data_IF_053585883995
#
_entry.id   IF_053585883995
#
_cell.length_a   1.000
_cell.length_b   1.000
_cell.length_c   1.000
_cell.angle_alpha   90.00
_cell.angle_beta   90.00
_cell.angle_gamma   90.00
#
_symmetry.space_group_name_H-M   'P 1'
#
loop_
_entity.id
_entity.type
_entity.pdbx_description
1 polymer ?
#
# COMPACT_ATOMS: atom_id res chain seq x y z
N UNK A 1 -17.18 10.05 -29.25
CA UNK A 1 -15.56 10.59 -29.37
C UNK A 1 -14.66 9.56 -28.84
N UNK A 2 -13.77 9.58 -29.72
CA UNK A 2 -12.64 8.63 -29.52
C UNK A 2 -11.97 8.88 -27.98
N UNK A 3 -12.33 7.50 -27.31
CA UNK A 3 -11.85 7.58 -25.74
C UNK A 3 -10.46 7.11 -26.33
N UNK A 4 -9.38 8.11 -26.22
CA UNK A 4 -8.11 8.27 -26.32
C UNK A 4 -7.38 7.26 -25.00
N UNK A 5 -7.31 6.02 -24.58
CA UNK A 5 -6.69 5.35 -23.70
C UNK A 5 -4.86 6.25 -23.50
N UNK A 6 -5.43 6.63 -22.30
CA UNK A 6 -3.54 6.74 -22.27
C UNK A 6 -2.83 5.92 -22.29
N UNK A 7 -2.08 5.92 -23.10
CA UNK A 7 -0.47 4.97 -22.78
C UNK A 7 0.52 4.81 -22.26
N UNK A 8 0.83 3.92 -21.51
CA UNK A 8 1.54 3.93 -20.18
C UNK A 8 2.29 3.16 -20.25
N UNK A 9 3.36 2.46 -19.33
CA UNK A 9 4.00 1.55 -19.59
C UNK A 9 4.08 1.19 -17.90
N UNK A 10 4.16 -0.23 -17.37
CA UNK A 10 4.08 -0.53 -15.97
C UNK A 10 5.36 -1.17 -15.88
N UNK A 11 6.14 -1.29 -15.06
CA UNK A 11 7.47 -2.31 -14.37
C UNK A 11 7.88 -2.24 -12.59
N UNK A 12 8.40 -2.83 -12.49
CA UNK A 12 9.05 -3.12 -10.79
C UNK A 12 9.29 -1.50 -10.39
N UNK A 13 9.50 -1.41 -9.38
CA UNK A 13 10.12 -0.24 -8.70
C UNK A 13 11.43 -0.25 -8.83
N UNK A 14 11.89 0.81 -8.88
CA UNK A 14 13.54 1.12 -9.00
C UNK A 14 14.38 2.14 -7.84
N UNK A 15 15.11 1.96 -7.41
CA UNK A 15 15.77 2.55 -6.52
C UNK A 15 16.18 3.91 -7.27
N UNK A 16 16.20 4.21 -8.48
CA UNK A 16 16.02 5.77 -8.82
C UNK A 16 14.71 6.06 -9.06
N UNK A 17 13.49 5.54 -8.81
CA UNK A 17 12.32 6.47 -8.63
C UNK A 17 11.42 6.28 -7.22
N UNK A 18 12.34 6.39 -6.05
CA UNK A 18 11.89 6.61 -4.54
C UNK A 18 11.58 7.90 -4.47
N UNK A 19 12.68 8.55 -4.93
CA UNK A 19 12.25 10.30 -5.07
C UNK A 19 10.72 10.65 -5.96
N UNK A 20 10.64 10.20 -6.82
CA UNK A 20 9.61 10.29 -7.74
C UNK A 20 8.48 10.16 -7.12
N UNK A 21 8.91 8.63 -6.85
CA UNK A 21 6.94 8.07 -5.96
C UNK A 21 6.84 8.34 -4.66
N UNK A 22 7.61 8.95 -3.46
CA UNK A 22 7.58 10.62 -2.55
C UNK A 22 6.66 11.46 -2.90
N UNK A 23 7.26 12.12 -3.89
CA UNK A 23 6.58 13.37 -4.55
C UNK A 23 5.13 13.27 -5.30
N UNK A 24 4.92 12.17 -5.96
CA UNK A 24 3.82 11.40 -6.43
C UNK A 24 2.80 11.77 -5.61
N UNK A 25 3.21 10.69 -4.07
CA UNK A 25 2.34 10.60 -3.29
C UNK A 25 1.66 11.86 -1.97
N UNK A 26 2.68 12.58 -1.99
CA UNK A 26 2.30 13.33 -0.93
C UNK A 26 1.42 14.52 -2.11
N UNK A 27 1.42 14.95 -3.67
CA UNK A 27 1.35 15.37 -4.36
C UNK A 27 -0.47 14.80 -4.63
N UNK A 28 -0.58 13.73 -4.85
CA UNK A 28 -1.26 12.54 -4.50
C UNK A 28 -2.32 12.91 -3.63
N UNK A 29 -1.94 12.67 -2.31
CA UNK A 29 -2.53 12.76 -0.76
C UNK A 29 -3.30 14.61 -0.83
N UNK A 30 -2.81 15.47 -1.06
CA UNK A 30 -2.72 16.73 -0.45
C UNK A 30 -3.78 17.20 -1.90
N UNK A 31 -4.33 16.72 -2.84
CA UNK A 31 -5.09 16.81 -4.32
C UNK A 31 -6.62 16.30 -3.92
N UNK A 32 -5.86 14.44 -3.97
CA UNK A 32 -7.09 13.54 -4.42
C UNK A 32 -8.09 13.39 -2.86
N UNK A 33 -7.24 12.95 -1.45
CA UNK A 33 -7.65 13.23 -0.16
C UNK A 33 -8.74 14.93 0.45
N UNK A 34 -8.08 15.81 -0.48
CA UNK A 34 -9.15 17.00 -0.05
C UNK A 34 -10.62 16.90 0.13
N UNK A 35 -11.06 16.75 -0.60
CA UNK A 35 -12.60 16.16 -0.54
C UNK A 35 -13.58 15.67 0.97
N UNK A 36 -12.60 14.21 1.62
CA UNK A 36 -12.89 13.75 2.41
C UNK A 36 -11.93 13.64 3.98
N UNK A 37 -10.96 14.25 3.66
CA UNK A 37 -10.12 14.89 4.59
C UNK A 37 -10.04 15.92 5.11
N UNK A 38 -9.64 16.44 6.48
CA UNK A 38 -9.37 17.71 7.03
C UNK A 38 -7.96 18.09 6.55
N UNK A 39 -7.30 19.67 6.12
CA UNK A 39 -6.07 19.88 6.81
C UNK A 39 -5.35 19.05 7.38
N UNK A 40 -5.61 18.95 8.62
CA UNK A 40 -4.77 18.26 9.58
C UNK A 40 -4.54 16.67 9.58
N UNK A 41 -5.64 16.21 8.99
CA UNK A 41 -5.40 14.39 9.09
C UNK A 41 -4.48 14.50 7.28
N UNK A 42 -4.65 15.39 6.26
CA UNK A 42 -4.05 15.62 5.13
C UNK A 42 -2.47 15.75 5.48
N UNK A 43 -2.11 16.77 6.55
CA UNK A 43 -0.58 16.83 6.80
C UNK A 43 -0.25 15.58 7.60
N UNK A 44 -1.06 15.21 8.42
CA UNK A 44 -0.62 13.75 9.19
C UNK A 44 -0.62 12.45 8.57
N UNK A 45 -1.16 12.03 7.43
CA UNK A 45 -0.94 11.27 6.36
C UNK A 45 0.27 11.59 5.89
N UNK A 46 0.32 12.81 5.30
CA UNK A 46 2.08 12.97 4.12
C UNK A 46 2.99 12.85 4.92
N UNK A 47 2.77 13.37 6.34
CA UNK A 47 4.20 13.47 7.59
C UNK A 47 4.24 11.98 8.45
N UNK A 48 3.25 11.07 8.25
CA UNK A 48 3.60 9.44 8.86
C UNK A 48 4.20 8.81 8.07
N UNK A 49 5.05 8.96 7.22
CA UNK A 49 5.40 8.01 6.68
C UNK A 49 7.56 8.39 6.72
N UNK A 50 7.44 9.46 6.91
CA UNK A 50 8.98 9.81 7.65
C UNK A 50 8.95 10.83 8.65
N UNK A 51 8.51 11.37 9.61
CA UNK A 51 8.34 12.39 10.46
C UNK A 51 10.11 13.07 10.00
N UNK A 52 11.02 12.45 9.65
CA UNK A 52 12.55 12.79 9.87
C UNK A 52 13.54 13.10 8.29
N UNK A 53 12.66 12.74 7.54
CA UNK A 53 12.63 12.81 6.15
C UNK A 53 12.12 14.06 5.33
N UNK A 54 13.02 14.87 5.08
CA UNK A 54 12.77 16.31 4.38
C UNK A 54 12.25 15.39 2.69
N UNK A 55 11.16 15.88 2.32
CA UNK A 55 10.34 14.99 1.05
C UNK A 55 11.00 16.11 -0.40
N UNK A 56 11.10 17.10 0.22
CA UNK A 56 11.62 18.03 -0.96
C UNK A 56 13.45 17.85 -1.24
N UNK A 57 13.95 17.29 -0.33
CA UNK A 57 15.66 17.35 -0.28
C UNK A 57 15.33 15.47 0.43
N UNK A 58 14.92 14.51 -0.43
CA UNK A 58 15.44 12.95 -0.11
C UNK A 58 17.19 13.19 -0.34
N UNK A 59 17.36 12.02 0.29
CA UNK A 59 19.07 12.08 0.17
C UNK A 59 19.33 10.71 -0.27
N UNK A 60 20.40 10.61 -0.92
CA UNK A 60 20.85 9.22 -1.99
C UNK A 60 21.01 8.07 -0.35
N UNK A 61 20.95 8.08 0.66
CA UNK A 61 21.51 7.40 1.66
C UNK A 61 19.91 7.03 2.41
N UNK A 62 18.48 7.94 1.98
CA UNK A 62 17.27 7.62 2.88
C UNK A 62 16.81 6.98 1.51
N UNK A 63 17.24 7.67 0.31
CA UNK A 63 16.83 6.96 -1.15
C UNK A 63 16.91 5.25 -1.14
N UNK A 64 17.92 4.73 -0.35
CA UNK A 64 18.74 3.44 -0.15
C UNK A 64 18.03 2.50 0.58
N UNK A 65 18.15 3.59 2.09
CA UNK A 65 17.42 2.78 3.15
C UNK A 65 15.98 2.15 2.86
N UNK A 66 15.38 3.18 2.38
CA UNK A 66 14.00 2.94 2.27
C UNK A 66 13.37 2.29 1.09
N UNK A 67 14.16 2.10 -0.18
CA UNK A 67 14.57 1.28 -1.17
C UNK A 67 14.61 -0.41 -0.46
N UNK A 68 15.46 -0.25 0.13
CA UNK A 68 15.39 -1.36 1.13
C UNK A 68 14.53 -1.68 2.01
N UNK A 69 14.17 -1.26 2.76
CA UNK A 69 12.99 -1.50 3.70
C UNK A 69 11.62 -1.82 2.45
N UNK A 70 11.43 -1.43 1.80
CA UNK A 70 10.51 -1.47 0.76
C UNK A 70 10.87 -3.55 -0.25
N UNK A 71 11.98 -3.08 -0.23
CA UNK A 71 12.22 -4.36 -1.08
C UNK A 71 12.21 -5.40 -0.02
N UNK A 72 13.02 -5.49 1.35
CA UNK A 72 13.01 -6.67 2.15
C UNK A 72 11.39 -7.19 2.55
N UNK A 73 10.36 -6.10 2.84
CA UNK A 73 9.36 -6.58 2.30
C UNK A 73 8.52 -7.36 1.40
N UNK A 74 9.22 -7.08 0.20
CA UNK A 74 8.71 -7.13 -1.17
C UNK A 74 9.65 -8.82 -1.62
N UNK A 75 10.72 -8.92 -0.77
CA UNK A 75 11.48 -10.02 -1.10
C UNK A 75 11.34 -11.58 -0.73
N UNK A 76 10.44 -11.64 -1.48
CA UNK A 76 9.54 -12.93 -1.70
C UNK A 76 9.18 -13.77 -3.03
N UNK A 77 10.41 -14.56 -3.39
CA UNK A 77 9.62 -14.85 -5.25
C UNK A 77 10.07 -13.84 -6.04
N UNK A 78 11.18 -14.92 -6.87
CA UNK A 78 12.04 -13.89 -7.78
C UNK A 78 10.94 -13.73 -9.25
N UNK A 79 9.76 -13.32 -9.13
CA UNK A 79 8.87 -13.05 -9.86
C UNK A 79 7.69 -12.27 -9.35
N UNK A 80 7.33 -11.94 -8.50
CA UNK A 80 6.69 -11.56 -7.55
C UNK A 80 7.24 -9.91 -6.71
N UNK A 81 7.26 -8.51 -7.85
CA UNK A 81 7.81 -7.29 -7.62
C UNK A 81 6.36 -6.88 -6.47
N UNK A 82 6.85 -6.85 -4.95
CA UNK A 82 5.90 -5.98 -4.17
C UNK A 82 5.64 -4.52 -4.24
N UNK A 83 6.96 -3.99 -5.51
CA UNK A 83 6.23 -2.49 -5.61
C UNK A 83 6.20 -2.47 -6.97
N UNK A 84 5.22 -1.77 -7.56
CA UNK A 84 5.57 -1.12 -8.78
C UNK A 84 5.30 0.52 -9.20
N UNK A 85 5.85 0.66 -10.29
CA UNK A 85 5.22 2.21 -11.00
C UNK A 85 4.58 1.94 -12.60
N UNK A 86 3.67 2.84 -12.75
CA UNK A 86 3.29 3.08 -13.94
C UNK A 86 4.21 4.52 -14.25
N UNK A 87 4.38 4.49 -15.53
CA UNK A 87 5.10 5.67 -15.99
C UNK A 87 5.16 5.87 -17.91
N UNK A 88 5.08 7.00 -18.29
CA UNK A 88 5.28 7.86 -19.22
C UNK A 88 6.83 8.42 -19.22
N UNK A 89 7.72 7.44 -20.86
CA UNK A 89 9.04 8.15 -20.95
C UNK A 89 9.75 7.71 -19.72
N UNK A 90 10.29 8.93 -19.00
CA UNK A 90 10.84 8.70 -17.43
C UNK A 90 9.71 9.39 -16.42
N UNK A 91 8.85 9.71 -16.11
CA UNK A 91 7.66 10.54 -15.91
C UNK A 91 6.89 9.26 -15.15
N UNK A 92 7.23 9.37 -13.60
CA UNK A 92 6.33 8.29 -12.85
C UNK A 92 4.92 9.03 -12.92
N UNK A 93 3.91 7.83 -12.90
CA UNK A 93 2.33 8.59 -12.97
C UNK A 93 1.70 7.79 -12.39
N UNK A 94 1.69 6.66 -11.59
CA UNK A 94 1.44 6.53 -10.78
C UNK A 94 2.61 5.07 -9.91
N UNK A 95 2.08 4.49 -8.56
CA UNK A 95 2.57 3.75 -7.18
C UNK A 95 1.64 2.55 -6.79
N UNK A 96 2.14 1.71 -6.64
CA UNK A 96 1.69 0.71 -6.21
C UNK A 96 2.81 -0.53 -5.37
N UNK A 97 1.97 -0.53 -3.70
CA UNK A 97 2.82 -2.02 -3.52
C UNK A 97 2.15 -2.65 -2.04
N UNK A 98 2.70 -3.80 -2.18
CA UNK A 98 2.26 -4.88 -1.71
C UNK A 98 2.61 -5.73 -0.45
N UNK A 99 2.37 -6.46 0.75
CA UNK A 99 3.71 -7.72 1.26
C UNK A 99 2.15 -8.57 1.49
N UNK A 100 3.25 -9.57 2.05
CA UNK A 100 2.17 -10.95 2.71
C UNK A 100 2.27 -9.91 4.64
N UNK A 101 0.39 -10.54 4.29
CA UNK A 101 -0.11 -10.13 5.55
C UNK A 101 -0.49 -11.09 6.60
N UNK A 102 0.17 -12.36 5.77
CA UNK A 102 -0.30 -13.84 6.96
C UNK A 102 0.67 -14.70 5.97
N UNK A 103 1.09 -15.98 7.03
CA UNK A 103 1.64 -17.19 6.59
C UNK A 103 1.05 -17.93 5.43
N UNK A 104 -0.10 -18.14 5.29
CA UNK A 104 -0.88 -18.36 4.31
C UNK A 104 -1.24 -17.95 2.99
N UNK A 105 0.27 -16.79 2.28
CA UNK A 105 0.32 -16.61 1.39
C UNK A 105 -0.51 -15.32 1.12
N UNK A 106 -1.48 -15.05 2.09
CA UNK A 106 -2.28 -13.61 1.99
C UNK A 106 -1.77 -11.96 1.50
N UNK A 107 -1.99 -11.21 0.76
CA UNK A 107 -1.60 -10.21 0.59
C UNK A 107 -2.37 -9.15 0.84
N UNK A 108 -1.51 -7.69 1.27
CA UNK A 108 -2.14 -6.62 1.76
C UNK A 108 -1.60 -5.48 0.38
N UNK A 109 -2.25 -4.82 0.14
CA UNK A 109 -1.55 -3.28 -0.44
C UNK A 109 -1.49 -2.63 0.28
N UNK A 110 -0.53 -1.94 0.74
CA UNK A 110 0.29 -0.81 1.60
C UNK A 110 -0.27 0.24 1.05
N UNK A 111 -0.10 0.67 0.10
CA UNK A 111 0.34 1.72 -0.60
C UNK A 111 -0.44 1.62 -2.18
N UNK A 112 -1.23 2.85 -2.89
CA UNK A 112 -1.23 2.88 -3.98
C UNK A 112 -1.86 4.63 -4.23
N UNK A 113 -1.31 4.54 -5.27
CA UNK A 113 -1.02 6.28 -5.34
C UNK A 113 -1.03 6.84 -7.24
N UNK A 114 -1.50 7.79 -7.58
CA UNK A 114 -1.65 8.35 -9.01
C UNK A 114 -1.35 9.71 -8.66
N UNK A 115 -0.73 9.78 -9.73
CA UNK A 115 -0.48 11.48 -10.04
C UNK A 115 -1.85 12.43 -10.03
N UNK A 116 -2.32 13.44 -9.96
CA UNK A 116 -3.75 14.08 -9.87
C UNK A 116 -4.17 14.47 -11.31
N UNK A 117 -3.09 14.81 -12.34
CA UNK A 117 -3.58 14.69 -13.56
C UNK A 117 -3.66 13.81 -14.51
N UNK A 118 -3.47 12.78 -13.70
CA UNK A 118 -3.66 10.94 -14.30
C UNK A 118 -4.57 10.21 -13.25
N UNK A 119 -5.08 11.02 -12.51
CA UNK A 119 -6.44 9.97 -11.74
C UNK A 119 -7.68 9.98 -12.53
N UNK A 120 -8.46 8.45 -12.51
CA UNK A 120 -9.30 8.64 -13.37
C UNK A 120 -9.40 8.28 -14.56
N UNK A 121 -8.18 8.01 -14.99
CA UNK A 121 -7.62 7.54 -16.82
C UNK A 121 -7.02 5.74 -16.74
N UNK A 122 -7.61 5.52 -15.80
CA UNK A 122 -6.98 3.81 -15.44
C UNK A 122 -5.80 3.88 -15.11
N UNK A 123 -5.09 4.21 -14.66
CA UNK A 123 -3.40 3.76 -13.98
C UNK A 123 -3.99 3.58 -12.83
N UNK A 124 -4.80 3.72 -11.93
CA UNK A 124 -5.09 2.76 -10.44
C UNK A 124 -5.64 1.56 -10.82
N UNK A 125 -6.37 1.54 -11.87
CA UNK A 125 -6.94 0.25 -12.12
C UNK A 125 -6.18 -0.92 -12.87
N UNK A 126 -5.13 -0.16 -13.69
CA UNK A 126 -4.02 -0.95 -13.99
C UNK A 126 -2.70 -1.61 -13.27
N UNK A 127 -2.88 -1.03 -12.33
CA UNK A 127 -1.79 -0.97 -11.20
C UNK A 127 -2.50 -2.18 -10.17
N UNK A 128 -3.47 -2.05 -10.19
CA UNK A 128 -4.11 -2.95 -8.91
C UNK A 128 -4.33 -4.43 -9.48
N UNK A 129 -4.64 -4.13 -11.13
CA UNK A 129 -4.85 -5.45 -12.07
C UNK A 129 -3.49 -6.33 -12.19
N UNK A 130 -2.53 -5.77 -12.01
CA UNK A 130 -0.92 -6.19 -12.42
C UNK A 130 -0.48 -7.26 -11.21
N UNK A 131 -0.81 -6.06 -9.87
CA UNK A 131 -0.68 -6.55 -8.35
C UNK A 131 -1.33 -7.89 -7.96
N UNK A 132 -2.78 -7.98 -8.40
CA UNK A 132 -3.47 -8.63 -8.13
C UNK A 132 -2.94 -10.20 -8.74
N UNK A 133 -3.04 -9.61 -10.20
CA UNK A 133 -2.40 -10.88 -11.55
C UNK A 133 -1.68 -11.85 -10.99
N UNK A 134 -0.10 -11.00 -10.21
CA UNK A 134 0.83 -11.56 -9.95
C UNK A 134 0.67 -12.33 -8.87
N UNK A 135 -0.18 -11.77 -7.61
CA UNK A 135 -0.88 -12.15 -6.40
C UNK A 135 -1.23 -13.73 -6.82
N UNK A 136 -2.32 -13.89 -7.55
CA UNK A 136 -2.86 -14.90 -8.06
C UNK A 136 -2.24 -15.99 -8.68
N UNK A 137 -1.20 -15.38 -9.52
CA UNK A 137 -0.14 -16.09 -9.88
C UNK A 137 0.47 -16.84 -8.92
N UNK A 138 0.73 -16.52 -8.26
CA UNK A 138 1.81 -17.15 -6.98
C UNK A 138 1.02 -17.66 -6.04
N UNK A 139 -0.27 -18.01 -5.96
CA UNK A 139 -1.55 -18.90 -5.37
C UNK A 139 -1.87 -17.97 -4.21
N UNK A 140 -2.21 -16.92 -4.49
CA UNK A 140 -2.86 -16.07 -3.31
C UNK A 140 -4.54 -16.20 -3.21
N UNK A 141 -5.45 -16.51 -2.27
CA UNK A 141 -6.72 -16.20 -2.46
C UNK A 141 -7.37 -14.86 -2.11
N UNK A 142 -6.32 -14.00 -2.01
CA UNK A 142 -6.96 -13.42 -0.80
C UNK A 142 -6.49 -12.18 -0.64
N UNK A 143 -6.46 -10.67 -1.31
CA UNK A 143 -6.04 -9.38 -0.96
C UNK A 143 -6.66 -9.00 -0.48
N UNK A 144 -6.28 -8.23 0.90
CA UNK A 144 -6.82 -6.96 2.27
C UNK A 144 -5.99 -5.63 1.56
N UNK A 145 -6.96 -4.87 1.88
CA UNK A 145 -6.26 -3.48 2.19
C UNK A 145 -6.60 -2.42 3.07
N UNK A 146 -6.41 -1.59 3.97
CA UNK A 146 -6.57 -0.21 4.61
C UNK A 146 -6.64 0.95 3.75
N UNK A 147 -7.88 1.00 2.92
CA UNK A 147 -8.45 1.97 2.15
C UNK A 147 -8.42 3.41 2.58
N UNK A 148 -8.13 4.13 2.01
CA UNK A 148 -8.72 5.92 2.65
C UNK A 148 -10.22 6.05 2.25
N UNK A 149 -10.77 6.93 2.69
CA UNK A 149 -12.26 7.06 2.51
C UNK A 149 -12.44 7.69 0.76
N UNK A 150 -11.17 8.06 0.39
CA UNK A 150 -11.01 8.48 -0.90
C UNK A 150 -11.14 7.45 -1.85
N UNK A 151 -10.08 6.47 -1.24
CA UNK A 151 -9.69 5.18 -2.14
C UNK A 151 -11.07 4.02 -1.69
N UNK A 152 -12.19 4.03 -1.10
CA UNK A 152 -12.89 3.13 -0.23
C UNK A 152 -14.26 2.93 -2.07
N UNK A 153 -14.31 3.79 -2.71
CA UNK A 153 -15.52 4.11 -4.13
C UNK A 153 -14.83 3.18 -5.14
N UNK A 154 -13.22 3.62 -5.60
CA UNK A 154 -12.20 2.38 -6.12
C UNK A 154 -12.29 1.06 -5.96
N UNK A 155 -11.95 0.84 -4.70
CA UNK A 155 -11.87 -0.67 -4.46
C UNK A 155 -13.07 -1.15 -4.49
N UNK A 156 -13.82 -0.45 -3.75
CA UNK A 156 -15.38 -1.11 -4.13
C UNK A 156 -15.58 -2.14 -5.42
N UNK A 157 -15.03 -0.90 -6.57
CA UNK A 157 -15.47 -0.94 -8.12
C UNK A 157 -15.22 -1.93 -8.44
N UNK A 158 -13.77 -2.39 -8.13
CA UNK A 158 -13.03 -3.60 -8.52
C UNK A 158 -12.94 -4.89 -7.22
N UNK A 159 -14.33 -4.66 -7.07
CA UNK A 159 -14.68 -6.49 -5.71
C UNK A 159 -14.38 -6.60 -4.53
N UNK A 160 -13.57 -5.25 -4.12
CA UNK A 160 -13.74 -5.57 -2.47
C UNK A 160 -15.10 -5.11 -1.75
N UNK A 161 -15.06 -5.73 -0.75
CA UNK A 161 -15.92 -5.78 0.24
C UNK A 161 -15.48 -5.32 1.88
N UNK A 162 -15.98 -4.25 2.05
CA UNK A 162 -16.02 -3.54 3.67
C UNK A 162 -15.96 -4.65 4.30
N UNK A 163 -14.42 -4.65 5.29
CA UNK A 163 -14.63 -5.41 6.65
C UNK A 163 -14.95 -5.09 8.16
N UNK A 164 -14.30 -3.86 8.23
CA UNK A 164 -14.62 -3.01 8.99
C UNK A 164 -14.00 -1.36 9.04
N UNK A 165 -14.21 -0.57 9.51
CA UNK A 165 -14.04 0.85 9.75
C UNK A 165 -12.85 1.20 11.24
N UNK A 166 -11.86 1.71 11.14
CA UNK A 166 -11.42 1.95 12.28
C UNK A 166 -10.47 3.58 12.22
N UNK A 167 -9.68 4.05 12.84
CA UNK A 167 -9.05 4.88 13.21
C UNK A 167 -7.71 4.50 13.14
N UNK A 168 -7.08 4.87 12.39
CA UNK A 168 -5.09 5.04 12.96
C UNK A 168 -5.16 6.17 13.78
N UNK A 169 -4.39 6.55 14.49
CA UNK A 169 -3.83 7.78 14.98
C UNK A 169 -2.10 8.15 14.65
N UNK A 170 -1.94 9.04 13.26
CA UNK A 170 -1.00 9.60 13.14
C UNK A 170 -0.59 11.17 13.74
N UNK A 171 0.53 11.41 14.83
CA UNK A 171 0.96 12.43 15.67
C UNK A 171 -0.48 12.95 16.28
N UNK A 172 -1.30 12.01 17.29
CA UNK A 172 -2.58 12.62 17.53
C UNK A 172 -3.68 12.70 16.93
N UNK A 173 -3.74 12.94 15.13
CA UNK A 173 -4.55 13.02 14.82
C UNK A 173 -5.21 11.61 14.39
N UNK A 174 -6.59 11.23 14.60
CA UNK A 174 -7.54 10.31 13.72
C UNK A 174 -7.43 10.80 12.19
N UNK A 175 -7.51 9.53 11.89
CA UNK A 175 -7.51 9.54 10.58
C UNK A 175 -7.94 8.07 9.79
N UNK A 176 -9.42 8.03 9.57
CA UNK A 176 -10.10 7.02 9.56
C UNK A 176 -9.36 6.09 8.15
N UNK A 177 -9.59 4.71 8.28
CA UNK A 177 -9.46 3.89 7.37
C UNK A 177 -10.57 2.91 7.57
N UNK A 178 -10.32 2.36 6.01
CA UNK A 178 -11.96 1.31 5.79
C UNK A 178 -10.76 0.13 5.32
N UNK A 179 -10.71 -1.01 6.07
CA UNK A 179 -10.57 -2.32 5.77
C UNK A 179 -11.41 -3.09 5.06
N UNK A 180 -10.50 -3.50 4.13
CA UNK A 180 -11.22 -4.20 2.90
C UNK A 180 -10.78 -5.36 2.37
N UNK A 181 -11.54 -6.55 1.72
CA UNK A 181 -10.83 -7.45 0.79
C UNK A 181 -11.92 -7.89 -0.13
N UNK A 182 -10.62 -8.83 -1.12
CA UNK A 182 -11.18 -8.96 -2.08
C UNK A 182 -10.84 -10.51 -2.14
N UNK A 183 -11.90 -11.69 -2.60
CA UNK A 183 -11.06 -13.10 -2.89
C UNK A 183 -10.62 -13.15 -4.56
N UNK A 184 -9.64 -13.64 -5.00
CA UNK A 184 -9.39 -13.73 -5.98
C UNK A 184 -9.67 -14.73 -6.69
N UNK A 185 -9.83 -15.41 -6.19
CA UNK A 185 -10.80 -16.91 -6.45
C UNK A 185 -11.97 -16.95 -5.66
N UNK A 186 -12.72 -18.06 -6.30
CA UNK A 186 -14.46 -18.34 -5.30
C UNK A 186 -13.51 -19.02 -4.17
N UNK A 187 -13.76 -18.41 -2.75
CA UNK A 187 -13.55 -19.46 -1.43
C UNK A 187 -14.52 -20.45 -0.98
N UNK A 188 -13.81 -21.71 -1.04
CA UNK A 188 -14.19 -22.54 0.12
C UNK A 188 -14.78 -22.31 1.61
N UNK A 189 -15.73 -22.81 2.28
CA UNK A 189 -15.50 -22.47 3.35
C UNK A 189 -14.18 -23.14 4.02
N UNK A 190 -13.41 -24.03 4.44
CA UNK A 190 -12.20 -24.15 4.78
C UNK A 190 -11.39 -22.62 4.05
N UNK A 191 -10.96 -22.01 3.30
CA UNK A 191 -10.21 -21.27 3.12
C UNK A 191 -10.89 -19.96 3.94
N UNK A 192 -12.55 -19.57 4.17
CA UNK A 192 -12.70 -18.78 5.26
C UNK A 192 -12.06 -18.95 6.33
N UNK A 193 -12.57 -20.02 7.37
CA UNK A 193 -12.01 -20.69 8.29
C UNK A 193 -10.60 -20.08 8.35
N UNK A 194 -9.52 -20.65 7.46
CA UNK A 194 -8.25 -20.35 7.64
C UNK A 194 -7.93 -18.62 7.85
N UNK A 195 -8.63 -18.01 6.58
CA UNK A 195 -8.55 -16.84 6.83
C UNK A 195 -8.69 -15.72 8.01
N UNK A 196 -9.77 -16.16 8.75
CA UNK A 196 -10.52 -15.60 9.96
C UNK A 196 -9.45 -15.99 11.03
N UNK A 197 -8.85 -17.33 10.82
CA UNK A 197 -7.76 -17.96 12.21
C UNK A 197 -6.49 -17.46 11.66
N UNK A 198 -5.96 -16.75 10.63
CA UNK A 198 -4.63 -16.38 10.44
C UNK A 198 -4.83 -14.71 10.66
N UNK A 199 -5.61 -14.30 10.53
CA UNK A 199 -6.11 -12.89 11.24
C UNK A 199 -6.34 -13.07 12.29
N UNK A 200 -6.84 -13.73 13.53
CA UNK A 200 -7.02 -13.87 14.85
C UNK A 200 -5.56 -14.22 15.69
N UNK A 201 -4.82 -15.04 15.00
CA UNK A 201 -3.17 -15.20 14.97
C UNK A 201 -2.77 -14.76 15.54
N UNK A 202 -2.35 -13.69 13.70
CA UNK A 202 -1.69 -12.59 13.21
C UNK A 202 -2.11 -11.31 14.82
N UNK A 203 -3.17 -10.64 14.92
CA UNK A 203 -3.52 -10.10 16.08
C UNK A 203 -3.40 -10.47 17.38
N UNK A 204 -3.23 -12.10 17.91
CA UNK A 204 -2.66 -13.05 19.22
C UNK A 204 -1.52 -12.89 19.27
N UNK A 205 -0.25 -12.81 18.63
CA UNK A 205 0.76 -12.64 18.63
C UNK A 205 1.21 -11.29 18.73
N UNK A 206 1.04 -10.22 17.99
CA UNK A 206 1.40 -8.71 17.99
C UNK A 206 1.77 -8.57 19.34
N UNK A 207 1.06 -8.42 20.56
CA UNK A 207 2.21 -8.84 21.99
C UNK A 207 3.25 -9.46 21.71
N UNK A 208 3.49 -10.63 21.69
CA UNK A 208 4.93 -11.01 21.30
C UNK A 208 6.30 -9.98 20.53
N UNK A 209 5.77 -9.80 19.57
CA UNK A 209 6.49 -8.78 18.69
C UNK A 209 6.49 -7.81 19.34
N UNK A 210 5.69 -6.99 20.26
CA UNK A 210 5.75 -5.83 20.84
C UNK A 210 6.68 -6.20 22.19
N UNK A 211 6.14 -6.88 22.76
CA UNK A 211 7.13 -7.14 23.92
C UNK A 211 8.52 -7.67 24.21
N UNK A 212 9.18 -8.15 23.02
CA UNK A 212 10.25 -8.73 22.37
C UNK A 212 11.30 -7.67 21.94
N UNK A 213 10.00 -6.36 21.00
CA UNK A 213 10.79 -5.08 20.59
C UNK A 213 11.21 -4.28 21.93
N UNK A 214 10.12 -4.31 22.47
CA UNK A 214 10.55 -3.48 24.11
C UNK A 214 11.79 -4.03 24.91
N UNK A 215 11.71 -5.43 24.86
CA UNK A 215 12.87 -6.43 25.81
C UNK A 215 14.15 -6.17 24.58
N UNK A 216 14.48 -6.21 23.37
CA UNK A 216 15.35 -5.84 22.74
C UNK A 216 15.74 -4.49 22.79
N UNK A 217 15.00 -3.29 22.77
CA UNK A 217 15.29 -2.17 22.98
C UNK A 217 16.65 -1.90 24.39
N UNK A 218 15.45 -2.73 25.74
CA UNK A 218 16.03 -2.84 26.71
C UNK A 218 17.46 -3.18 26.97
N UNK A 219 17.69 -4.52 26.38
CA UNK A 219 18.65 -5.40 26.25
C UNK A 219 19.82 -4.51 25.04
N UNK A 220 19.48 -3.47 24.44
CA UNK A 220 20.78 -2.94 23.22
C UNK A 220 20.86 -1.92 23.89
N UNK A 221 20.34 -1.57 24.65
CA UNK A 221 20.77 0.22 25.63
C UNK A 221 20.26 1.47 25.14
N UNK A 222 19.11 1.35 24.32
CA UNK A 222 18.57 2.72 23.67
C UNK A 222 17.04 2.75 24.36
#
# INVERSE_FOLDING_TARGET
>A
MNNLSLDFNIRPLSIKDITATFKLKRKSIQTLCSEHYTPQQIEAMVNGEAKDINSDEISIVDSVGLFLAKWIDSYTESNDPGAIVAYIDDKIIGYASRGKSSWLNQRIIYEMFVLPEYARMGVGSKLLETLETNAQNNNCQVITVGASLTGEPFYKVNGYQVIERTDSCSSGVRIPIVHMKKWLATPTEIDKILYDMSGQFSRGVEWLTTETAVLLKEFLGE
#
